data_IF_086270290526
#
_entry.id   IF_086270290526
#
_cell.length_a   1.000
_cell.length_b   1.000
_cell.length_c   1.000
_cell.angle_alpha   90.00
_cell.angle_beta   90.00
_cell.angle_gamma   90.00
#
_symmetry.space_group_name_H-M   'P 1'
#
loop_
_entity.id
_entity.type
_entity.pdbx_description
1 polymer ?
#
# COMPACT_ATOMS: atom_id res chain seq x y z
N UNK A 1 -0.25 -20.33 18.76
CA UNK A 1 0.18 -19.73 18.21
C UNK A 1 -0.53 -18.46 18.16
N UNK A 2 -0.55 -17.23 19.16
CA UNK A 2 -1.20 -15.96 18.59
C UNK A 2 -0.80 -14.62 18.23
N UNK A 3 -0.38 -14.63 16.55
CA UNK A 3 0.28 -13.89 16.05
C UNK A 3 -0.52 -12.67 15.16
N UNK A 4 -1.79 -13.77 15.22
CA UNK A 4 -2.76 -13.13 14.47
C UNK A 4 -4.04 -11.73 15.30
N UNK A 5 -3.70 -10.52 14.72
CA UNK A 5 -4.84 -9.76 15.30
C UNK A 5 -5.50 -9.19 13.82
N UNK A 6 -7.05 -8.85 14.15
CA UNK A 6 -7.83 -8.77 13.08
C UNK A 6 -8.53 -7.52 13.72
N UNK A 7 -9.12 -6.61 12.43
CA UNK A 7 -10.04 -5.52 13.19
C UNK A 7 -10.57 -5.19 11.68
N UNK A 8 -11.81 -5.24 12.58
CA UNK A 8 -13.04 -4.43 10.81
C UNK A 8 -12.54 -3.15 10.65
N UNK A 9 -12.74 -2.18 10.04
CA UNK A 9 -12.42 -1.03 9.70
C UNK A 9 -12.02 -0.60 7.97
N UNK A 10 -11.85 0.68 8.00
CA UNK A 10 -11.30 1.32 6.45
C UNK A 10 -10.23 0.82 6.69
N UNK A 11 -9.80 0.10 5.88
CA UNK A 11 -7.71 -0.27 5.41
C UNK A 11 -7.19 0.69 5.34
N UNK A 12 -7.65 1.91 4.35
CA UNK A 12 -7.19 3.15 4.16
C UNK A 12 -6.19 3.84 5.20
N UNK A 13 -7.04 3.86 6.37
CA UNK A 13 -6.83 4.88 7.52
C UNK A 13 -5.62 3.68 8.25
N UNK A 14 -5.41 2.51 7.67
CA UNK A 14 -4.10 1.40 8.21
C UNK A 14 -4.34 1.36 9.66
N UNK A 15 -3.73 0.50 10.86
CA UNK A 15 -4.34 0.69 12.31
C UNK A 15 -3.11 1.28 13.36
N UNK A 16 -3.43 2.57 13.16
CA UNK A 16 -2.61 3.57 14.18
C UNK A 16 -2.27 2.89 15.66
N UNK A 17 -2.78 2.59 15.97
CA UNK A 17 -3.14 1.36 17.42
C UNK A 17 -2.36 0.40 17.51
N UNK A 18 -1.71 -0.21 16.31
CA UNK A 18 -0.21 -1.00 16.28
C UNK A 18 0.38 -0.62 15.44
N UNK A 19 0.66 0.56 15.30
CA UNK A 19 2.26 1.75 14.78
C UNK A 19 2.60 1.99 15.53
N UNK A 20 3.97 1.63 15.24
CA UNK A 20 4.97 1.47 13.87
C UNK A 20 4.92 0.28 13.17
N UNK A 21 4.64 0.03 12.04
CA UNK A 21 5.17 -1.36 10.97
C UNK A 21 6.34 -1.19 10.48
N UNK A 22 6.98 -2.40 10.59
CA UNK A 22 7.52 -2.70 9.18
C UNK A 22 7.64 -3.32 8.30
N UNK A 23 6.32 -3.73 8.00
CA UNK A 23 5.81 -3.63 6.55
C UNK A 23 4.23 -3.48 6.58
N UNK A 24 3.47 -2.71 5.75
CA UNK A 24 2.40 -2.74 5.25
C UNK A 24 2.34 -3.54 3.53
N UNK A 25 1.07 -4.58 3.42
CA UNK A 25 0.99 -5.00 2.38
C UNK A 25 -0.61 -4.76 1.90
N UNK A 26 -0.77 -4.17 1.06
CA UNK A 26 -1.78 -4.02 0.68
C UNK A 26 -2.84 -4.93 -0.52
N UNK A 27 -3.79 -5.76 -0.62
CA UNK A 27 -4.46 -6.25 -1.00
C UNK A 27 -5.23 -5.47 -2.14
N UNK A 28 -5.44 -4.64 -2.26
CA UNK A 28 -6.64 -3.69 -3.06
C UNK A 28 -5.79 -2.48 -3.26
N UNK A 29 -6.01 -2.29 -4.82
CA UNK A 29 -5.72 -0.55 -5.70
C UNK A 29 -6.07 -0.16 -5.07
N UNK A 30 -4.83 1.20 -4.66
CA UNK A 30 -5.26 2.25 -4.14
C UNK A 30 -5.19 3.46 -5.44
N UNK A 31 -6.07 4.43 -5.55
CA UNK A 31 -5.82 5.96 -6.43
C UNK A 31 -4.14 6.09 -6.12
N UNK A 32 -4.14 5.92 -5.07
CA UNK A 32 -2.49 6.52 -4.48
C UNK A 32 -2.40 6.27 -2.89
N UNK A 33 -1.23 6.13 -2.98
CA UNK A 33 -0.73 5.78 -1.44
C UNK A 33 -1.15 6.36 -0.19
N UNK A 34 -1.95 6.17 0.49
CA UNK A 34 -2.83 6.40 1.54
C UNK A 34 -1.61 7.20 2.45
N UNK A 35 -1.86 8.68 2.90
CA UNK A 35 -0.69 9.28 4.21
C UNK A 35 -0.61 8.24 5.34
N UNK A 36 -1.97 8.00 5.78
CA UNK A 36 -1.81 6.76 7.39
C UNK A 36 -0.78 6.11 7.38
N UNK A 37 -0.69 5.30 5.87
CA UNK A 37 0.63 4.42 5.83
C UNK A 37 1.66 4.97 5.79
N UNK A 38 2.16 6.15 5.10
CA UNK A 38 3.58 6.82 5.57
C UNK A 38 3.57 7.24 7.44
N UNK A 39 2.93 7.83 7.89
CA UNK A 39 2.59 7.84 9.33
C UNK A 39 2.77 6.96 10.20
N UNK A 40 2.62 5.87 9.90
CA UNK A 40 2.27 4.29 10.37
C UNK A 40 3.54 3.85 10.24
N UNK A 41 4.50 4.10 9.26
CA UNK A 41 5.44 3.21 8.81
C UNK A 41 6.85 3.47 9.47
N UNK A 42 7.46 2.69 9.93
CA UNK A 42 8.81 2.40 10.65
C UNK A 42 10.01 2.95 9.60
N UNK A 43 11.32 3.19 10.40
CA UNK A 43 12.60 4.04 9.44
C UNK A 43 12.97 2.38 9.29
N UNK A 44 13.32 2.82 7.84
CA UNK A 44 13.46 1.24 7.17
C UNK A 44 12.60 0.44 6.71
N UNK A 45 11.39 0.64 7.46
CA UNK A 45 9.67 -0.18 6.62
C UNK A 45 9.75 0.40 5.53
N UNK A 46 8.96 -0.81 4.88
CA UNK A 46 8.05 -1.08 3.55
C UNK A 46 6.75 -1.21 3.54
N UNK A 47 6.08 -0.54 2.21
CA UNK A 47 4.78 -0.70 1.55
C UNK A 47 5.20 -1.08 0.27
N UNK A 48 3.74 -1.95 0.35
CA UNK A 48 3.79 -2.75 -0.80
C UNK A 48 2.26 -2.84 -1.41
N UNK A 49 1.68 -1.72 -2.51
CA UNK A 49 0.54 -1.60 -2.75
C UNK A 49 0.22 -1.51 -4.13
N UNK A 50 -0.72 -1.86 -4.60
CA UNK A 50 -1.34 -1.64 -6.25
C UNK A 50 -1.58 -0.29 -6.35
N UNK A 51 -0.98 0.67 -7.45
CA UNK A 51 -1.44 1.77 -7.15
C UNK A 51 -2.31 2.12 -8.63
N UNK A 52 -3.37 2.33 -8.75
CA UNK A 52 -3.75 2.72 -10.32
C UNK A 52 -5.36 3.11 -10.21
N UNK A 53 -5.86 3.34 -11.49
CA UNK A 53 -7.24 3.44 -11.46
C UNK A 53 -7.73 1.90 -12.08
N UNK A 54 -9.05 1.74 -12.09
CA UNK A 54 -9.37 0.39 -12.40
C UNK A 54 -9.94 0.48 -14.01
N UNK A 55 -9.69 1.45 -14.73
CA UNK A 55 -9.76 1.51 -15.93
C UNK A 55 -8.63 1.90 -16.92
N UNK A 56 -7.24 2.28 -16.04
CA UNK A 56 -6.00 2.50 -16.40
C UNK A 56 -4.95 1.77 -16.30
N UNK A 57 -4.89 0.79 -15.82
CA UNK A 57 -4.35 -0.62 -15.49
C UNK A 57 -3.41 0.01 -13.72
N UNK A 58 -3.29 -1.16 -13.03
CA UNK A 58 -2.53 -0.81 -11.76
C UNK A 58 -0.90 -1.29 -12.13
N UNK A 59 -0.02 -0.81 -11.16
CA UNK A 59 1.05 -1.16 -10.74
C UNK A 59 1.28 -1.48 -9.49
N UNK A 60 2.01 -2.73 -9.13
CA UNK A 60 2.64 -2.48 -7.88
C UNK A 60 3.72 -2.09 -7.68
N UNK A 61 3.96 -1.08 -6.44
CA UNK A 61 4.68 -0.14 -6.09
C UNK A 61 5.75 -0.90 -4.83
N UNK A 62 6.45 -0.72 -4.88
CA UNK A 62 7.57 -1.02 -3.35
C UNK A 62 7.82 0.79 -2.75
N UNK A 63 7.07 0.58 -1.31
CA UNK A 63 8.11 1.95 -0.90
C UNK A 63 8.88 1.51 0.52
N UNK A 64 10.08 2.34 0.04
CA UNK A 64 11.04 2.17 1.42
C UNK A 64 11.00 3.40 2.39
N UNK A 65 11.10 3.51 3.26
CA UNK A 65 11.61 4.48 4.13
C UNK A 65 13.10 4.48 4.30
N UNK A 66 13.78 5.70 3.93
CA UNK A 66 15.06 5.81 4.50
C UNK A 66 15.29 7.43 4.80
N UNK A 67 16.37 7.56 6.20
CA UNK A 67 16.17 8.92 6.40
C UNK A 67 15.43 9.63 6.59
N UNK A 68 13.94 9.33 6.75
CA UNK A 68 13.04 9.97 6.39
C UNK A 68 12.18 10.23 5.11
N UNK A 69 12.97 9.94 3.86
CA UNK A 69 12.29 9.71 2.75
C UNK A 69 11.86 8.38 2.04
N UNK A 70 11.30 8.84 1.44
CA UNK A 70 10.00 7.73 0.85
C UNK A 70 10.61 7.30 -0.42
N UNK A 71 11.44 6.21 -0.99
CA UNK A 71 11.82 5.92 -1.92
C UNK A 71 10.87 4.65 -2.81
N UNK A 72 10.51 5.62 -3.60
CA UNK A 72 9.71 4.52 -4.52
C UNK A 72 10.55 3.27 -5.52
N UNK A 73 10.34 2.31 -5.92
CA UNK A 73 10.13 0.91 -6.61
C UNK A 73 9.15 0.39 -7.37
N UNK A 74 8.73 0.40 -9.01
CA UNK A 74 7.89 -0.18 -9.80
C UNK A 74 8.26 -1.40 -9.58
N UNK A 75 7.07 -2.57 -9.21
CA UNK A 75 7.48 -3.96 -9.09
C UNK A 75 6.91 -4.99 -10.61
N UNK A 76 6.22 -4.05 -11.37
CA UNK A 76 5.43 -3.95 -12.45
C UNK A 76 3.92 -3.98 -12.37
N UNK A 77 3.06 -4.77 -13.69
CA UNK A 77 1.77 -3.83 -13.45
C UNK A 77 1.04 -5.53 -12.80
N UNK A 78 -0.20 -5.01 -12.31
CA UNK A 78 -0.90 -6.14 -11.41
C UNK A 78 -2.16 -6.00 -11.83
N UNK A 79 -3.18 -6.77 -11.20
CA UNK A 79 -4.82 -6.37 -11.34
C UNK A 79 -5.38 -6.73 -10.02
N UNK A 80 -5.61 -5.65 -9.02
CA UNK A 80 -6.61 -6.23 -7.84
C UNK A 80 -8.15 -4.88 -7.74
N UNK A 81 -8.68 -5.72 -6.98
CA UNK A 81 -9.67 -5.04 -6.64
C UNK A 81 -9.36 -3.78 -6.05
N UNK A 82 -10.26 -2.67 -6.19
CA UNK A 82 -10.56 -1.16 -5.88
C UNK A 82 -9.95 -1.20 -4.34
N UNK A 83 -9.22 -0.65 -3.66
CA UNK A 83 -9.43 0.06 -1.84
C UNK A 83 -10.20 0.79 -2.15
N UNK A 84 -11.96 0.65 -1.43
CA UNK A 84 -12.93 1.00 -0.93
C UNK A 84 -12.52 2.26 0.51
N UNK A 85 -12.67 3.20 0.41
CA UNK A 85 -13.08 4.28 1.46
C UNK A 85 -14.76 4.05 2.19
N UNK A 86 -14.97 4.23 3.62
CA UNK A 86 -15.96 3.96 3.81
C UNK A 86 -17.37 5.23 3.68
N UNK A 87 -17.20 5.83 2.33
CA UNK A 87 -18.71 6.55 1.75
C UNK A 87 -19.41 6.52 0.53
N UNK A 88 -18.83 5.58 0.08
CA UNK A 88 -19.57 5.00 -1.34
C UNK A 88 -18.46 4.00 -2.31
N UNK A 89 -19.09 2.87 -2.56
CA UNK A 89 -18.57 1.73 -3.89
C UNK A 89 -18.30 2.39 -4.53
N UNK A 90 -18.48 3.75 -5.58
CA UNK A 90 -18.43 4.26 -6.42
C UNK A 90 -17.76 5.46 -6.20
N UNK A 91 -17.10 5.73 -4.88
CA UNK A 91 -15.86 7.37 -4.57
C UNK A 91 -14.24 6.75 -4.07
N UNK A 92 -13.67 7.04 -5.22
CA UNK A 92 -12.15 6.72 -4.50
C UNK A 92 -12.05 7.93 -2.95
N UNK A 93 -11.37 7.49 -1.91
CA UNK A 93 -10.66 7.58 -0.56
C UNK A 93 -10.34 9.47 -0.78
N UNK A 94 -11.26 10.24 -0.14
CA UNK A 94 -10.99 11.84 -0.36
C UNK A 94 -9.43 11.50 0.68
N UNK A 95 -8.09 12.55 -0.73
CA UNK A 95 -7.04 12.54 0.04
C UNK A 95 -6.80 13.57 1.02
N UNK A 96 -6.58 13.76 2.12
CA UNK A 96 -5.74 14.68 2.30
C UNK A 96 -4.38 15.37 1.66
N UNK A 97 -4.26 16.68 1.49
CA UNK A 97 -3.65 17.14 0.46
C UNK A 97 -2.20 17.00 0.25
N UNK A 98 -1.15 16.81 1.14
CA UNK A 98 -0.10 15.75 0.90
C UNK A 98 0.14 15.10 -0.29
N UNK A 99 0.05 14.60 -0.99
CA UNK A 99 0.20 13.77 -2.56
C UNK A 99 1.22 14.66 -2.73
N UNK A 100 2.74 13.58 -2.28
CA UNK A 100 3.69 13.65 -3.58
C UNK A 100 3.33 13.46 -4.82
N UNK A 101 3.13 14.00 -5.65
CA UNK A 101 3.05 14.48 -6.97
C UNK A 101 4.33 13.65 -7.62
N UNK A 102 3.96 12.54 -8.90
CA UNK A 102 5.18 12.04 -9.28
C UNK A 102 6.10 12.39 -10.11
N UNK A 103 7.56 12.97 -9.21
CA UNK A 103 8.49 13.26 -10.32
C UNK A 103 9.01 12.13 -11.10
N UNK A 104 8.61 12.93 -12.51
CA UNK A 104 9.24 11.12 -13.79
C UNK A 104 9.92 9.90 -13.34
N UNK A 105 10.31 9.35 -13.25
CA UNK A 105 11.56 8.40 -12.80
C UNK A 105 11.41 7.17 -14.18
N UNK A 106 11.99 6.99 -15.40
CA UNK A 106 11.60 6.12 -16.46
C UNK A 106 11.88 4.87 -15.76
N UNK A 107 10.62 3.93 -16.63
CA UNK A 107 10.42 2.83 -16.66
C UNK A 107 11.43 2.15 -17.67
N UNK A 108 12.13 1.50 -16.88
CA UNK A 108 12.51 -0.35 -17.53
C UNK A 108 13.76 -0.88 -16.53
N UNK A 109 13.24 -2.13 -16.08
CA UNK A 109 14.09 -2.98 -15.67
C UNK A 109 13.71 -4.21 -15.24
N UNK A 110 14.42 -5.04 -16.03
CA UNK A 110 13.52 -6.79 -16.28
C UNK A 110 14.42 -7.78 -15.08
N UNK A 111 15.07 -6.86 -14.36
CA UNK A 111 15.63 -7.85 -13.24
C UNK A 111 14.71 -8.69 -11.65
N UNK A 112 13.69 -8.11 -11.61
CA UNK A 112 12.77 -8.75 -10.47
C UNK A 112 11.89 -9.56 -9.65
N UNK A 113 12.40 -10.56 -10.66
CA UNK A 113 11.38 -11.59 -10.52
C UNK A 113 11.46 -12.67 -9.35
N UNK A 114 12.66 -12.27 -8.26
CA UNK A 114 12.66 -13.62 -7.78
C UNK A 114 12.75 -12.59 -5.70
N UNK A 115 12.00 -11.78 -5.32
CA UNK A 115 11.90 -11.44 -3.94
C UNK A 115 10.41 -11.58 -3.21
N UNK A 116 10.30 -12.31 -3.22
CA UNK A 116 8.92 -12.51 -2.68
C UNK A 116 9.39 -14.21 -1.42
N UNK A 117 10.10 -14.40 -1.11
CA UNK A 117 10.38 -15.34 -0.22
C UNK A 117 10.95 -15.45 1.32
N UNK A 118 11.00 -14.37 1.93
CA UNK A 118 11.15 -14.16 3.11
C UNK A 118 11.28 -12.87 3.64
N UNK A 119 10.21 -12.79 4.20
CA UNK A 119 9.69 -12.20 5.95
C UNK A 119 8.34 -11.91 6.03
N UNK A 120 7.75 -12.81 6.81
CA UNK A 120 6.06 -12.33 7.37
C UNK A 120 6.22 -12.22 8.24
N UNK A 121 6.65 -11.35 9.22
CA UNK A 121 6.29 -11.01 10.39
C UNK A 121 5.04 -9.29 10.70
N UNK A 122 3.83 -10.16 10.60
CA UNK A 122 2.70 -8.73 10.76
C UNK A 122 2.42 -8.02 9.59
N UNK A 123 1.59 -9.08 8.75
CA UNK A 123 0.70 -8.50 7.83
C UNK A 123 -0.64 -7.82 7.87
N UNK A 124 -0.57 -6.49 7.74
CA UNK A 124 -2.24 -5.71 7.84
C UNK A 124 -3.01 -6.05 6.30
N UNK A 125 -3.17 -7.31 6.54
CA UNK A 125 -4.84 -7.49 5.42
C UNK A 125 -5.54 -7.07 5.31
N UNK A 126 -5.77 -5.68 4.85
CA UNK A 126 -6.77 -5.13 4.34
C UNK A 126 -7.61 -6.04 3.35
N UNK A 127 -8.98 -6.56 4.16
CA UNK A 127 -10.38 -7.61 3.53
C UNK A 127 -10.77 -6.55 2.84
N UNK A 128 -10.91 -7.32 0.89
CA UNK A 128 -11.91 -6.18 0.65
C UNK A 128 -13.77 -6.99 0.86
N UNK A 129 -14.45 -5.92 1.61
CA UNK A 129 -15.55 -6.29 1.90
C UNK A 129 -16.43 -6.90 0.19
N UNK A 130 -16.81 -8.24 0.29
CA UNK A 130 -17.73 -8.86 -0.48
C UNK A 130 -18.57 -8.60 -0.04
N UNK A 131 -19.74 -7.48 -0.87
CA UNK A 131 -21.16 -7.72 -1.03
C UNK A 131 -21.52 -8.92 -1.64
#
# INVERSE_FOLDING_TARGET
MQNVRTKLGDGSLGWAEQSPFDAIIVAAAAERLPAAFLDQLSEGGRIIIPIGEPSGGQTMFRFTRRNGELQDESLGMFSFVPLVCDSSPRRPCPVDGTALRRRRLSLHNPANANLLRNKLHELVIAHPTIL
#
